data_IF_697106528138
#
_entry.id   IF_697106528138
#
_cell.length_a   1.000
_cell.length_b   1.000
_cell.length_c   1.000
_cell.angle_alpha   90.00
_cell.angle_beta   90.00
_cell.angle_gamma   90.00
#
_symmetry.space_group_name_H-M   'P 1'
#
loop_
_entity.id
_entity.type
_entity.pdbx_description
1 polymer ?
#
# COMPACT_ATOMS: atom_id res chain seq x y z
N UNK A 1 -0.52 5.56 6.24
CA UNK A 1 0.39 5.57 6.66
C UNK A 1 1.06 4.26 6.66
N UNK A 2 0.18 3.22 7.51
CA UNK A 2 0.64 2.06 7.84
C UNK A 2 1.00 1.14 6.65
N UNK A 3 -0.11 1.56 5.56
CA UNK A 3 -0.36 0.81 4.38
C UNK A 3 1.06 1.34 3.92
N UNK A 4 1.24 2.10 3.54
CA UNK A 4 2.55 2.91 2.36
C UNK A 4 3.69 2.12 2.90
N UNK A 5 3.75 2.13 4.29
CA UNK A 5 5.31 1.82 5.10
C UNK A 5 4.76 0.41 4.83
N UNK A 6 4.03 -0.54 5.35
CA UNK A 6 4.16 -1.98 4.95
C UNK A 6 4.33 -2.45 3.50
N UNK A 7 3.40 -1.90 2.33
CA UNK A 7 3.92 -2.46 1.38
C UNK A 7 4.94 -1.69 0.71
N UNK A 8 5.33 -0.62 0.71
CA UNK A 8 6.68 -0.57 0.15
C UNK A 8 8.18 -1.28 0.92
N UNK A 9 7.91 -1.28 2.63
CA UNK A 9 8.75 -2.51 2.85
C UNK A 9 8.55 -3.81 2.02
N UNK A 10 7.95 -4.02 2.16
CA UNK A 10 7.80 -5.59 1.52
C UNK A 10 7.97 -5.58 -0.33
N UNK A 11 8.00 -4.68 -1.27
CA UNK A 11 8.69 -4.30 -2.30
C UNK A 11 9.88 -3.86 -2.06
N UNK A 12 10.69 -3.20 -1.51
CA UNK A 12 11.78 -2.88 -1.69
C UNK A 12 13.00 -3.81 -1.08
N UNK A 13 12.40 -4.46 0.24
CA UNK A 13 12.98 -5.45 0.97
C UNK A 13 12.89 -6.73 0.37
N UNK A 14 12.01 -6.84 -0.34
CA UNK A 14 11.39 -8.42 -1.21
C UNK A 14 10.82 -9.09 -0.59
N UNK A 15 10.17 -9.07 0.99
CA UNK A 15 9.68 -10.06 2.02
C UNK A 15 8.66 -10.73 1.52
N UNK A 16 8.60 -11.68 1.82
CA UNK A 16 7.84 -12.31 1.52
C UNK A 16 6.25 -12.41 2.51
N UNK A 17 5.33 -12.92 1.89
CA UNK A 17 3.68 -12.63 2.58
C UNK A 17 3.29 -13.62 2.77
N UNK A 18 2.28 -13.85 3.97
CA UNK A 18 1.58 -15.01 3.94
C UNK A 18 0.63 -14.79 3.40
N UNK A 19 -0.24 -15.55 2.85
CA UNK A 19 -0.92 -15.53 1.71
C UNK A 19 -2.43 -16.31 2.16
N UNK A 20 -3.26 -15.54 2.34
CA UNK A 20 -5.05 -15.91 3.07
C UNK A 20 -5.76 -16.40 2.10
N UNK A 21 -5.95 -17.61 2.37
CA UNK A 21 -7.14 -18.34 1.94
C UNK A 21 -8.56 -17.58 1.93
N UNK A 22 -8.75 -17.38 0.84
CA UNK A 22 -10.16 -16.49 0.37
C UNK A 22 -11.28 -17.28 0.61
N UNK A 23 -11.20 -18.27 0.82
CA UNK A 23 -12.52 -18.90 0.91
C UNK A 23 -12.84 -19.17 2.40
N UNK A 24 -11.98 -18.95 3.32
CA UNK A 24 -12.29 -18.76 5.10
C UNK A 24 -12.34 -17.41 5.56
N UNK A 25 -13.02 -16.31 4.38
CA UNK A 25 -13.02 -14.95 4.86
C UNK A 25 -14.51 -14.97 5.11
N UNK A 26 -14.72 -14.60 6.37
CA UNK A 26 -16.32 -14.39 6.81
C UNK A 26 -17.41 -13.94 6.28
N UNK A 27 -16.07 -12.92 5.80
CA UNK A 27 -17.28 -11.58 5.34
C UNK A 27 -17.63 -11.66 4.10
N UNK A 28 -19.10 -11.45 4.48
CA UNK A 28 -19.95 -11.68 2.76
C UNK A 28 -19.99 -10.78 1.51
N UNK A 29 -19.49 -9.36 2.29
CA UNK A 29 -19.00 -8.41 1.14
C UNK A 29 -18.15 -8.37 0.37
N UNK A 30 -16.84 -9.01 0.98
CA UNK A 30 -15.60 -9.34 0.65
C UNK A 30 -15.82 -10.10 -0.38
N UNK A 31 -16.69 -11.50 -0.17
CA UNK A 31 -17.09 -12.64 -1.13
C UNK A 31 -17.51 -12.03 -2.45
N UNK A 32 -18.81 -11.21 -2.10
CA UNK A 32 -19.38 -10.69 -3.54
C UNK A 32 -18.34 -10.17 -4.39
N UNK A 33 -17.37 -9.19 -3.24
CA UNK A 33 -16.76 -8.24 -4.32
C UNK A 33 -15.53 -8.56 -5.15
N UNK A 34 -15.18 -9.84 -4.33
CA UNK A 34 -14.18 -10.91 -4.71
C UNK A 34 -14.76 -11.28 -6.26
N UNK A 35 -16.00 -12.46 -6.00
CA UNK A 35 -16.25 -12.77 -7.11
C UNK A 35 -16.92 -12.36 -8.32
N UNK A 36 -17.10 -10.91 -8.28
CA UNK A 36 -17.56 -9.55 -8.94
C UNK A 36 -16.68 -9.56 -9.48
N UNK A 37 -15.00 -9.33 -9.08
CA UNK A 37 -14.42 -8.94 -9.79
C UNK A 37 -13.68 -10.09 -10.83
N UNK A 38 -13.57 -11.05 -10.11
CA UNK A 38 -13.31 -12.53 -10.61
C UNK A 38 -14.09 -12.71 -11.92
N UNK A 39 -15.40 -12.93 -11.90
CA UNK A 39 -16.64 -13.46 -13.02
C UNK A 39 -16.30 -12.08 -14.02
N UNK A 40 -16.43 -10.86 -13.61
CA UNK A 40 -16.31 -9.73 -14.89
C UNK A 40 -14.75 -9.69 -15.61
N UNK A 41 -13.79 -10.40 -14.89
CA UNK A 41 -12.69 -9.48 -15.53
C UNK A 41 -11.71 -10.73 -16.16
N UNK A 42 -12.39 -12.11 -15.60
CA UNK A 42 -11.61 -13.42 -15.44
C UNK A 42 -10.56 -13.62 -14.78
N UNK A 43 -9.81 -11.97 -13.80
CA UNK A 43 -8.42 -12.36 -12.77
C UNK A 43 -8.84 -13.43 -12.05
N UNK A 44 -7.60 -13.99 -11.41
CA UNK A 44 -7.56 -14.76 -10.35
C UNK A 44 -7.27 -13.69 -9.13
N UNK A 45 -8.19 -13.47 -7.87
CA UNK A 45 -7.80 -12.78 -7.01
C UNK A 45 -6.81 -13.43 -6.02
N UNK A 46 -5.89 -12.73 -5.06
CA UNK A 46 -4.88 -13.25 -4.06
C UNK A 46 -5.00 -12.57 -3.23
N UNK A 47 -4.40 -12.63 -2.15
CA UNK A 47 -4.72 -11.69 -0.63
C UNK A 47 -3.68 -12.19 0.27
N UNK A 48 -2.65 -11.27 0.71
CA UNK A 48 -1.37 -11.15 1.70
C UNK A 48 -1.83 -10.61 2.60
N UNK A 49 -0.79 -11.07 3.93
CA UNK A 49 -0.94 -10.10 4.84
C UNK A 49 0.42 -9.49 5.23
N UNK A 50 0.72 -7.86 5.00
CA UNK A 50 1.83 -7.10 4.68
C UNK A 50 1.66 -6.55 6.19
N UNK A 51 1.72 -6.77 7.13
CA UNK A 51 1.89 -6.25 8.41
C UNK A 51 3.03 -6.03 8.88
N UNK A 52 3.50 -4.90 9.61
CA UNK A 52 5.29 -5.08 9.54
C UNK A 52 5.09 -4.81 11.26
N UNK A 53 6.36 -4.18 11.79
CA UNK A 53 6.30 -4.00 13.06
C UNK A 53 5.81 -3.39 13.76
N UNK A 54 5.13 -2.36 13.35
CA UNK A 54 3.90 -1.37 13.82
C UNK A 54 2.71 -2.14 14.49
N UNK A 55 2.14 -3.53 13.78
CA UNK A 55 1.47 -4.70 13.77
C UNK A 55 -0.11 -3.98 13.86
N UNK A 56 -0.04 -3.34 12.80
CA UNK A 56 -1.24 -3.05 12.12
C UNK A 56 -1.36 -3.74 11.10
N UNK A 57 -2.86 -4.10 11.02
CA UNK A 57 -3.07 -5.18 9.78
C UNK A 57 -3.06 -4.98 8.62
N UNK A 58 -2.32 -5.31 7.73
CA UNK A 58 -2.30 -4.52 6.11
C UNK A 58 -2.65 -5.99 5.50
N UNK A 59 -3.43 -5.23 4.59
CA UNK A 59 -3.90 -7.14 3.29
C UNK A 59 -3.04 -6.06 2.40
N UNK A 60 -2.45 -6.75 1.34
CA UNK A 60 -2.56 -6.64 -0.26
C UNK A 60 -2.99 -7.95 -1.33
N UNK A 61 -4.16 -7.33 -1.86
CA UNK A 61 -4.84 -8.14 -2.71
C UNK A 61 -4.14 -7.99 -4.17
N UNK A 62 -3.45 -8.83 -4.81
CA UNK A 62 -3.10 -9.23 -6.24
C UNK A 62 -4.33 -9.64 -6.73
N UNK A 63 -4.61 -8.93 -7.98
CA UNK A 63 -5.43 -9.10 -9.20
C UNK A 63 -4.39 -9.94 -10.17
N UNK A 64 -4.41 -11.40 -10.61
CA UNK A 64 -3.55 -11.66 -11.65
C UNK A 64 -4.24 -12.49 -12.37
N UNK A 65 -3.61 -11.61 -13.81
CA UNK A 65 -3.90 -12.27 -14.81
C UNK A 65 -4.17 -13.91 -15.63
N UNK A 66 -4.97 -14.31 -15.57
CA UNK A 66 -5.10 -16.07 -16.58
C UNK A 66 -3.75 -15.77 -17.69
N UNK A 67 -3.35 -17.10 -17.90
CA UNK A 67 -2.34 -17.01 -18.99
C UNK A 67 -1.23 -16.56 -19.31
N UNK A 68 -0.62 -15.68 -18.10
CA UNK A 68 0.60 -14.91 -17.44
C UNK A 68 0.37 -13.91 -18.43
N UNK A 69 -0.66 -13.31 -18.40
CA UNK A 69 -0.42 -11.84 -18.64
C UNK A 69 -0.37 -11.55 -19.90
N UNK A 70 -0.48 -12.12 -21.18
CA UNK A 70 -0.48 -11.67 -22.41
C UNK A 70 -1.62 -11.51 -23.01
N UNK A 71 -1.45 -10.04 -23.01
CA UNK A 71 -2.45 -8.97 -23.86
C UNK A 71 -3.40 -8.44 -22.72
N UNK A 72 -2.79 -8.75 -21.70
CA UNK A 72 -3.46 -8.01 -20.78
C UNK A 72 -2.48 -7.50 -19.44
N UNK A 73 -3.20 -6.63 -18.94
CA UNK A 73 -2.72 -6.26 -17.38
C UNK A 73 -1.84 -7.65 -16.53
N UNK A 74 -1.21 -7.66 -16.39
CA UNK A 74 -0.02 -8.95 -15.82
C UNK A 74 -0.75 -8.92 -14.42
N UNK A 75 -0.63 -8.24 -13.66
CA UNK A 75 -0.75 -8.13 -12.10
C UNK A 75 -1.26 -6.67 -11.74
N UNK A 76 -2.34 -6.50 -10.30
CA UNK A 76 -2.07 -5.03 -10.18
C UNK A 76 -2.47 -5.51 -8.60
N UNK A 77 -1.77 -4.37 -8.13
CA UNK A 77 -1.93 -4.75 -6.60
C UNK A 77 -2.55 -3.62 -5.84
N UNK A 78 -3.32 -3.86 -5.07
CA UNK A 78 -4.03 -3.20 -3.72
C UNK A 78 -3.91 -3.32 -2.72
N UNK A 79 -3.61 -2.51 -2.22
CA UNK A 79 -3.20 -2.60 -0.32
C UNK A 79 -4.18 -1.93 0.44
N UNK A 80 -4.23 -2.00 1.71
CA UNK A 80 -5.19 -1.16 3.10
C UNK A 80 -4.80 -1.80 4.18
N UNK A 81 -4.16 -0.47 4.60
CA UNK A 81 -4.49 -0.96 6.30
C UNK A 81 -5.77 -0.49 7.40
N UNK A 82 -5.69 -1.78 8.63
CA UNK A 82 -7.00 -0.99 9.21
C UNK A 82 -6.78 -2.10 10.65
N UNK A 83 -7.19 -1.71 11.84
CA UNK A 83 -6.78 -2.22 12.71
C UNK A 83 -7.87 -3.62 12.55
N UNK A 84 -8.95 -3.55 12.21
CA UNK A 84 -9.60 -4.87 11.78
C UNK A 84 -8.82 -5.30 10.83
N UNK A 85 -8.54 -6.88 11.01
CA UNK A 85 -8.15 -6.88 9.41
C UNK A 85 -9.32 -7.79 8.70
N UNK A 86 -10.50 -7.88 9.18
CA UNK A 86 -11.32 -7.68 7.92
C UNK A 86 -11.49 -6.82 7.06
N UNK A 87 -11.64 -5.72 7.49
CA UNK A 87 -12.15 -4.53 6.98
C UNK A 87 -10.64 -3.72 6.31
N UNK A 88 -9.47 -4.24 6.57
CA UNK A 88 -8.04 -3.90 5.66
C UNK A 88 -8.20 -4.70 4.44
N UNK A 89 -8.87 -6.23 4.59
CA UNK A 89 -9.21 -6.75 2.70
C UNK A 89 -10.26 -6.22 2.61
N UNK A 90 -11.00 -6.27 3.10
CA UNK A 90 -11.98 -5.32 2.17
C UNK A 90 -11.84 -4.02 1.71
N UNK A 91 -11.18 -3.11 2.25
CA UNK A 91 -10.95 -2.05 1.65
C UNK A 91 -9.91 -2.39 0.17
N UNK A 92 -8.58 -3.07 1.36
CA UNK A 92 -7.81 -2.96 -0.44
C UNK A 92 -8.73 -3.92 -1.70
N UNK A 93 -9.68 -4.92 -1.54
CA UNK A 93 -10.52 -5.58 -2.10
C UNK A 93 -11.29 -4.68 -3.42
N UNK A 94 -12.17 -3.68 -2.34
CA UNK A 94 -13.25 -2.59 -2.97
C UNK A 94 -12.41 -1.82 -4.04
N UNK A 95 -10.78 -1.17 -3.79
CA UNK A 95 -10.08 -0.81 -4.31
C UNK A 95 -9.43 -1.55 -5.52
N UNK A 96 -9.25 -2.15 -5.38
CA UNK A 96 -8.68 -2.99 -6.56
C UNK A 96 -9.62 -3.49 -7.79
N UNK A 97 -11.30 -3.24 -7.60
CA UNK A 97 -11.80 -3.24 -8.83
C UNK A 97 -12.01 -2.36 -10.09
N UNK A 98 -12.34 -1.03 -9.33
CA UNK A 98 -12.06 0.17 -9.84
C UNK A 98 -10.73 0.25 -10.65
N UNK A 99 -9.49 0.39 -9.48
CA UNK A 99 -8.26 0.23 -10.29
C UNK A 99 -7.72 -1.14 -11.06
N UNK A 100 -8.43 -2.10 -11.49
CA UNK A 100 -7.91 -3.22 -12.39
C UNK A 100 -9.14 -2.72 -13.91
N UNK A 101 -10.07 -2.12 -13.75
CA UNK A 101 -11.10 -1.36 -14.99
C UNK A 101 -10.45 -0.81 -15.56
N UNK A 102 -9.74 0.49 -15.17
CA UNK A 102 -8.99 1.51 -15.22
C UNK A 102 -7.74 0.91 -15.94
N UNK A 103 -6.97 0.14 -15.28
CA UNK A 103 -5.81 -0.45 -16.14
C UNK A 103 -6.27 -0.97 -17.33
N UNK A 104 -7.09 -1.75 -17.26
CA UNK A 104 -7.18 -2.79 -18.66
C UNK A 104 -7.83 -1.71 -19.71
N UNK A 105 -8.80 -0.60 -18.86
CA UNK A 105 -8.93 0.26 -20.57
C UNK A 105 -7.66 1.18 -20.95
N UNK A 106 -6.66 1.36 -20.02
CA UNK A 106 -5.38 1.95 -20.48
C UNK A 106 -4.43 1.57 -21.51
N UNK A 107 -4.47 -0.08 -20.43
CA UNK A 107 -3.58 -0.99 -21.61
C UNK A 107 -4.67 -1.50 -23.24
N UNK A 108 -5.91 -1.36 -23.02
CA UNK A 108 -6.68 -1.63 -24.78
C UNK A 108 -6.19 -0.86 -25.21
N UNK A 109 -6.69 0.93 -25.05
CA UNK A 109 -5.96 2.28 -25.78
C UNK A 109 -4.74 1.93 -26.00
N UNK A 110 -3.76 1.71 -25.26
CA UNK A 110 -2.22 1.56 -25.70
C UNK A 110 -1.57 0.71 -25.18
N UNK A 111 -1.76 -0.46 -26.24
CA UNK A 111 -0.45 -1.80 -25.78
C UNK A 111 0.82 -1.71 -26.00
N UNK A 112 1.68 -2.03 -24.73
CA UNK A 112 2.74 -2.01 -24.95
C UNK A 112 2.83 -0.62 -23.55
N UNK A 113 2.32 0.05 -22.97
CA UNK A 113 2.55 1.18 -22.66
C UNK A 113 3.06 0.92 -21.01
N UNK A 114 2.98 -0.13 -20.59
CA UNK A 114 3.75 -0.64 -19.65
C UNK A 114 5.18 -1.42 -19.77
N UNK A 115 5.43 -1.21 -21.07
CA UNK A 115 6.72 -1.51 -21.13
C UNK A 115 7.54 -0.83 -20.85
N UNK A 116 8.19 0.59 -20.80
CA UNK A 116 8.77 1.26 -20.80
C UNK A 116 8.76 1.87 -19.02
N UNK A 117 7.78 1.50 -17.84
CA UNK A 117 7.84 2.35 -16.49
C UNK A 117 8.65 0.40 -16.41
N UNK A 118 8.54 -0.72 -16.93
CA UNK A 118 8.89 -1.79 -16.66
C UNK A 118 10.45 -2.38 -16.87
N UNK A 119 10.58 -1.41 -17.91
CA UNK A 119 12.23 -1.98 -18.24
C UNK A 119 13.23 -0.92 -17.60
N UNK A 120 12.55 0.52 -17.00
CA UNK A 120 13.21 1.31 -16.71
C UNK A 120 12.51 2.18 -15.14
N UNK A 121 13.08 2.07 -14.02
CA UNK A 121 12.13 2.70 -12.69
C UNK A 121 11.76 3.84 -12.75
N UNK A 122 12.91 4.70 -13.32
CA UNK A 122 12.96 6.29 -13.31
C UNK A 122 12.24 6.79 -14.13
N UNK A 123 11.13 5.96 -14.96
CA UNK A 123 9.98 6.15 -15.39
C UNK A 123 8.59 6.44 -14.98
N UNK A 124 8.50 5.86 -13.46
CA UNK A 124 8.00 5.77 -12.72
C UNK A 124 7.90 6.85 -11.84
N UNK A 125 6.79 8.21 -12.59
CA UNK A 125 7.35 9.62 -12.41
C UNK A 125 5.89 9.95 -11.25
N UNK A 126 4.90 9.20 -11.26
CA UNK A 126 3.60 8.78 -10.31
C UNK A 126 3.09 7.87 -9.91
N UNK A 127 1.60 7.82 -9.27
CA UNK A 127 1.12 6.78 -9.04
C UNK A 127 0.85 5.55 -10.01
N UNK A 128 0.13 6.42 -11.28
CA UNK A 128 -0.63 5.51 -12.45
C UNK A 128 0.59 4.62 -13.07
N UNK A 129 1.94 5.69 -12.95
CA UNK A 129 3.04 4.99 -13.84
C UNK A 129 3.76 3.54 -12.73
N UNK A 130 3.18 3.31 -11.51
CA UNK A 130 3.75 2.42 -10.84
C UNK A 130 2.45 1.08 -10.93
N UNK A 131 1.32 1.44 -11.27
CA UNK A 131 0.17 0.35 -11.51
C UNK A 131 0.97 0.07 -13.29
N UNK A 132 0.80 0.46 -13.84
CA UNK A 132 1.50 0.01 -15.15
C UNK A 132 2.88 -0.86 -15.70
N UNK A 133 3.75 -0.35 -14.04
CA UNK A 133 4.99 -0.87 -14.02
C UNK A 133 4.49 -2.69 -13.78
N UNK A 134 3.79 -2.98 -12.99
CA UNK A 134 3.19 -4.20 -12.53
C UNK A 134 2.22 -4.93 -13.75
N UNK A 135 1.82 -3.80 -14.39
CA UNK A 135 0.92 -4.49 -15.31
C UNK A 135 1.52 -5.42 -16.84
N UNK A 136 2.81 -4.88 -16.42
CA UNK A 136 3.81 -5.79 -17.65
C UNK A 136 4.27 -7.11 -17.26
N UNK A 137 4.48 -8.16 -18.13
CA UNK A 137 4.50 -9.83 -17.54
C UNK A 137 5.50 -10.07 -16.49
N UNK A 138 6.76 -9.66 -16.79
CA UNK A 138 8.07 -8.85 -15.47
C UNK A 138 7.82 -9.26 -14.57
N UNK A 139 6.13 -8.62 -14.27
CA UNK A 139 5.45 -8.22 -12.53
C UNK A 139 5.81 -9.54 -11.89
N UNK A 140 5.94 -10.87 -12.79
CA UNK A 140 5.86 -11.96 -12.02
C UNK A 140 7.15 -12.55 -11.32
N UNK A 141 8.01 -12.21 -12.09
CA UNK A 141 9.54 -12.04 -11.80
C UNK A 141 10.11 -11.23 -10.42
N UNK A 142 9.51 -10.14 -10.70
CA UNK A 142 9.70 -8.63 -9.59
C UNK A 142 8.80 -9.33 -8.43
N UNK A 143 7.76 -9.78 -8.50
CA UNK A 143 6.80 -10.17 -7.32
C UNK A 143 6.66 -11.24 -7.10
N UNK A 144 7.73 -12.59 -7.25
CA UNK A 144 7.81 -13.66 -7.44
C UNK A 144 8.22 -14.22 -5.69
N UNK A 145 8.81 -13.23 -4.80
CA UNK A 145 8.33 -13.18 -3.33
C UNK A 145 7.12 -13.49 -2.55
N UNK A 146 6.19 -12.93 -3.11
CA UNK A 146 4.83 -12.35 -3.19
C UNK A 146 3.84 -13.60 -3.17
N UNK A 147 4.23 -14.13 -5.00
CA UNK A 147 2.97 -14.81 -5.46
C UNK A 147 3.78 -16.14 -5.77
N UNK A 148 5.00 -16.45 -5.50
CA UNK A 148 5.56 -17.89 -6.10
C UNK A 148 6.47 -18.05 -4.51
N UNK A 149 6.00 -17.87 -3.60
CA UNK A 149 6.79 -17.98 -2.21
C UNK A 149 6.95 -19.65 -1.58
N UNK A 150 6.42 -20.10 -2.17
CA UNK A 150 6.34 -21.56 -2.01
C UNK A 150 5.31 -22.05 -0.44
N UNK A 151 4.79 -20.66 0.26
CA UNK A 151 3.81 -21.25 1.07
C UNK A 151 2.65 -21.42 0.71
N UNK A 152 1.96 -22.06 1.83
CA UNK A 152 0.36 -22.81 1.70
C UNK A 152 -0.45 -21.55 1.94
N UNK A 153 -1.48 -21.13 0.95
CA UNK A 153 -2.23 -20.09 2.13
C UNK A 153 -2.94 -20.97 3.42
N UNK A 154 -2.94 -19.90 4.31
CA UNK A 154 -3.61 -20.30 5.51
C UNK A 154 -5.00 -19.37 5.87
N UNK A 155 -5.94 -19.73 6.70
CA UNK A 155 -7.16 -19.03 6.63
C UNK A 155 -6.66 -17.46 7.78
N UNK A 156 -7.69 -16.37 7.51
CA UNK A 156 -7.65 -15.39 7.87
C UNK A 156 -6.77 -14.83 9.43
N UNK A 157 -7.89 -15.66 10.21
CA UNK A 157 -6.93 -15.48 11.71
C UNK A 157 -5.64 -15.76 11.51
N UNK A 158 -5.18 -16.94 11.18
CA UNK A 158 -3.76 -17.73 11.21
C UNK A 158 -3.23 -16.56 10.83
N UNK A 159 -3.52 -15.85 9.27
CA UNK A 159 -2.35 -14.95 8.40
C UNK A 159 -2.38 -13.77 9.46
N UNK A 160 -2.94 -13.40 10.32
CA UNK A 160 -3.08 -11.89 11.01
C UNK A 160 -2.73 -12.16 12.28
N UNK A 161 -1.98 -13.57 12.50
CA UNK A 161 -1.88 -13.42 13.79
C UNK A 161 -3.03 -13.92 14.97
N UNK A 162 -4.28 -13.73 14.63
CA UNK A 162 -5.24 -13.30 15.75
C UNK A 162 -5.60 -11.85 16.24
N UNK A 163 -4.98 -11.33 15.45
CA UNK A 163 -4.99 -9.53 15.67
C UNK A 163 -6.80 -9.33 15.30
N UNK A 164 -7.13 -8.93 16.03
CA UNK A 164 -8.43 -8.22 16.10
C UNK A 164 -8.90 -6.64 16.32
N UNK A 165 -9.69 -5.95 15.64
CA UNK A 165 -10.17 -4.59 16.33
C UNK A 165 -10.60 -4.45 17.95
N UNK A 166 -9.90 -4.00 18.92
CA UNK A 166 -10.20 -4.13 20.44
C UNK A 166 -11.89 -3.45 20.22
N UNK A 167 -13.01 -4.47 20.81
CA UNK A 167 -14.22 -3.85 20.89
C UNK A 167 -14.75 -2.93 21.97
N UNK A 168 -15.69 -1.80 22.02
CA UNK A 168 -16.15 -1.25 22.44
C UNK A 168 -15.49 -0.14 22.95
N UNK A 169 -14.11 0.64 22.11
CA UNK A 169 -13.32 1.39 22.33
C UNK A 169 -13.85 2.87 21.71
N UNK A 170 -13.63 3.99 22.19
CA UNK A 170 -13.86 4.89 21.43
C UNK A 170 -12.61 5.45 20.43
N UNK A 171 -13.12 5.80 19.20
CA UNK A 171 -11.66 6.01 18.22
C UNK A 171 -10.73 7.02 18.76
N UNK A 172 -10.63 7.72 19.55
CA UNK A 172 -9.59 8.26 20.43
C UNK A 172 -8.30 7.08 21.19
N UNK A 173 -9.16 6.66 21.64
CA UNK A 173 -8.46 5.28 22.13
C UNK A 173 -7.88 4.52 21.22
N UNK A 174 -8.60 4.12 19.69
CA UNK A 174 -7.64 3.60 19.14
C UNK A 174 -6.75 3.99 18.25
N UNK A 175 -6.41 5.41 17.67
CA UNK A 175 -5.85 6.21 17.74
C UNK A 175 -4.90 6.57 18.29
N UNK A 176 -5.03 6.72 19.40
CA UNK A 176 -3.99 6.74 21.03
C UNK A 176 -2.92 5.33 20.74
N UNK A 177 -3.33 4.61 20.65
CA UNK A 177 -3.26 2.88 20.66
C UNK A 177 -2.20 2.84 19.59
N UNK A 178 -2.96 3.12 18.34
CA UNK A 178 -2.36 3.52 16.42
C UNK A 178 -1.01 4.11 17.26
N UNK A 179 -0.64 5.06 17.39
CA UNK A 179 0.73 6.41 17.77
C UNK A 179 1.03 5.44 18.36
N UNK A 180 1.20 4.70 19.89
CA UNK A 180 2.02 4.30 20.88
C UNK A 180 2.07 3.10 20.02
N UNK A 181 1.90 2.14 19.71
CA UNK A 181 2.52 0.90 18.39
C UNK A 181 3.66 1.99 17.94
N UNK A 182 3.33 3.22 17.08
CA UNK A 182 4.39 3.47 16.19
C UNK A 182 5.32 4.30 17.07
N UNK A 183 5.61 4.70 18.10
CA UNK A 183 6.24 4.48 19.12
C UNK A 183 7.10 4.01 19.78
N UNK A 184 7.00 2.78 19.85
CA UNK A 184 6.97 1.84 20.50
C UNK A 184 8.23 1.11 19.29
N UNK A 185 8.34 1.36 17.87
CA UNK A 185 9.11 0.91 16.49
C UNK A 185 9.85 2.15 16.36
N UNK A 186 10.12 3.12 17.83
CA UNK A 186 10.96 4.37 17.60
C UNK A 186 10.57 5.14 16.25
N UNK A 187 9.28 5.65 15.71
CA UNK A 187 8.64 6.41 15.12
C UNK A 187 7.40 7.47 15.54
N UNK A 188 8.16 8.80 15.72
CA UNK A 188 7.12 9.60 16.61
C UNK A 188 5.81 9.76 15.22
N UNK A 189 4.87 10.39 15.61
CA UNK A 189 3.54 10.33 14.84
C UNK A 189 3.08 12.06 14.84
N UNK A 190 3.31 12.75 13.79
CA UNK A 190 3.31 13.58 13.79
C UNK A 190 1.97 14.41 13.34
N UNK A 191 0.84 15.20 13.35
CA UNK A 191 -0.52 15.23 13.20
C UNK A 191 -0.30 16.79 12.68
N UNK A 192 -0.35 17.62 11.41
CA UNK A 192 -0.40 18.93 11.03
C UNK A 192 -2.09 19.18 10.32
N UNK A 193 -2.54 19.88 11.34
CA UNK A 193 -4.12 20.30 10.84
C UNK A 193 -3.89 21.19 9.49
N UNK A 194 -4.49 20.93 8.66
CA UNK A 194 -4.38 21.27 7.00
C UNK A 194 -6.27 22.13 6.80
N UNK A 195 -6.79 22.05 8.11
CA UNK A 195 -8.48 22.04 7.95
C UNK A 195 -8.73 24.06 7.35
N UNK A 196 -8.85 24.28 6.36
CA UNK A 196 -9.10 25.65 5.73
C UNK A 196 -10.74 25.95 6.31
N UNK A 197 -10.93 27.50 5.96
CA UNK A 197 -11.77 28.11 6.01
C UNK A 197 -13.09 27.49 5.59
N UNK A 198 -12.78 27.39 4.11
CA UNK A 198 -13.73 26.03 3.43
C UNK A 198 -14.38 25.24 4.29
N UNK A 199 -13.15 24.06 4.46
CA UNK A 199 -13.15 23.17 5.24
C UNK A 199 -14.43 22.92 6.22
N UNK A 200 -13.98 24.17 7.53
CA UNK A 200 -14.35 24.56 8.89
C UNK A 200 -15.80 24.85 8.19
N UNK A 201 -15.91 25.55 7.56
CA UNK A 201 -17.40 26.16 7.39
C UNK A 201 -18.48 24.91 6.63
N UNK A 202 -18.23 24.13 5.98
CA UNK A 202 -18.67 22.60 5.88
C UNK A 202 -18.74 21.63 7.03
N UNK A 203 -18.28 21.63 7.96
CA UNK A 203 -18.32 21.02 9.52
C UNK A 203 -17.09 19.60 9.22
N UNK A 204 -15.88 19.95 8.14
CA UNK A 204 -14.98 18.73 8.31
C UNK A 204 -13.59 18.91 8.28
N UNK A 205 -12.96 18.31 8.66
CA UNK A 205 -10.89 18.59 9.14
C UNK A 205 -10.72 17.87 8.88
N UNK A 206 -9.53 18.14 8.12
CA UNK A 206 -8.75 17.23 7.01
C UNK A 206 -7.25 17.58 7.77
N UNK A 207 -6.84 16.69 7.98
CA UNK A 207 -4.84 16.36 8.97
C UNK A 207 -4.31 15.77 7.62
N UNK A 208 -3.06 15.96 7.78
CA UNK A 208 -1.95 15.06 7.17
C UNK A 208 -1.18 14.37 8.66
N UNK A 209 -1.34 13.15 8.62
CA UNK A 209 0.15 12.59 9.44
C UNK A 209 0.84 11.64 9.11
N UNK A 210 2.20 12.51 9.51
CA UNK A 210 3.47 11.40 9.35
C UNK A 210 4.10 11.03 10.16
N UNK A 211 4.94 9.82 9.80
CA UNK A 211 5.70 9.26 10.89
C UNK A 211 6.99 9.08 10.23
N UNK A 212 8.09 10.08 10.91
CA UNK A 212 9.15 9.78 10.41
C UNK A 212 9.91 8.65 10.91
N UNK A 213 10.64 8.13 10.10
CA UNK A 213 11.15 6.69 9.82
C UNK A 213 10.13 5.36 9.15
N UNK A 214 9.22 5.91 8.85
CA UNK A 214 8.36 4.89 7.80
C UNK A 214 8.82 5.15 6.36
N UNK A 215 8.72 4.45 5.60
CA UNK A 215 9.21 4.58 4.01
C UNK A 215 8.57 5.62 3.29
N UNK A 216 9.04 6.66 2.63
CA UNK A 216 8.41 7.73 1.85
C UNK A 216 8.31 7.06 0.76
N UNK A 217 7.27 7.16 0.02
CA UNK A 217 6.73 6.86 -1.31
C UNK A 217 7.54 8.55 -2.10
N UNK A 218 8.38 8.00 -3.13
CA UNK A 218 8.79 9.48 -3.70
C UNK A 218 8.94 8.78 -4.99
N UNK A 219 8.50 10.17 -6.05
CA UNK A 219 8.34 9.41 -7.51
C UNK A 219 9.40 10.54 -8.59
N UNK A 220 10.25 11.13 -7.62
CA UNK A 220 10.75 11.77 -8.01
C UNK A 220 12.54 12.03 -8.03
N UNK A 221 13.73 11.80 -9.02
CA UNK A 221 14.70 11.33 -9.11
C UNK A 221 15.40 12.11 -7.52
N UNK A 222 16.27 11.37 -6.80
CA UNK A 222 16.86 11.53 -5.62
C UNK A 222 17.36 13.51 -5.60
N UNK A 223 16.39 14.23 -4.62
CA UNK A 223 17.07 15.61 -4.62
C UNK A 223 18.29 15.45 -3.77
N UNK A 224 19.57 15.77 -4.60
CA UNK A 224 20.93 15.69 -3.29
C UNK A 224 20.19 16.12 -1.96
N UNK A 225 21.06 15.35 -1.13
CA UNK A 225 20.57 15.48 0.39
C UNK A 225 21.23 17.51 0.17
N UNK A 226 20.07 17.87 0.74
CA UNK A 226 20.54 19.30 0.97
C UNK A 226 21.27 19.68 2.44
N UNK A 227 22.65 19.73 2.70
CA UNK A 227 23.00 19.57 4.17
C UNK A 227 22.38 20.22 5.45
N UNK A 228 22.43 19.47 6.53
CA UNK A 228 21.32 19.99 7.46
C UNK A 228 21.99 21.81 7.94
N UNK A 229 20.95 22.12 8.11
CA UNK A 229 21.18 23.84 8.45
C UNK A 229 22.14 23.88 9.52
N UNK A 230 22.42 23.01 10.56
CA UNK A 230 23.40 23.30 11.02
C UNK A 230 24.99 23.45 10.51
N UNK A 231 24.88 22.47 9.54
CA UNK A 231 26.00 22.62 8.49
C UNK A 231 26.60 23.51 8.04
N UNK A 232 25.86 24.20 7.58
CA UNK A 232 25.67 25.67 6.78
C UNK A 232 26.05 26.67 8.25
N UNK A 233 26.04 26.92 9.28
CA UNK A 233 26.23 27.68 10.50
C UNK A 233 27.57 28.07 10.39
N UNK A 234 28.50 26.54 10.01
CA UNK A 234 30.14 27.08 10.70
C UNK A 234 31.35 27.41 10.03
N UNK A 235 30.72 28.37 8.96
CA UNK A 235 31.62 29.00 8.20
C UNK A 235 31.38 30.38 8.19
N UNK A 236 30.47 31.21 8.85
CA UNK A 236 30.01 32.59 8.59
C UNK A 236 30.86 33.20 9.87
N UNK A 237 32.21 33.26 9.71
CA UNK A 237 32.75 34.55 10.55
C UNK A 237 32.16 35.79 10.42
N UNK A 238 32.17 36.26 11.63
CA UNK A 238 31.48 37.42 11.81
C UNK A 238 32.44 38.61 10.86
N UNK A 239 32.37 39.78 10.32
CA UNK A 239 33.33 40.90 10.24
C UNK A 239 33.22 41.43 11.37
N UNK A 240 34.04 41.64 12.16
CA UNK A 240 34.62 42.72 13.18
C UNK A 240 34.43 44.16 12.22
N UNK A 241 33.86 45.37 12.30
CA UNK A 241 34.05 46.28 12.00
C UNK A 241 32.74 47.36 12.07
#
# INVERSE_FOLDING_TARGET
>A
MAELDAFLMHHYARLPAVEIDLETVPDVSFRRTAAWITASTGYRLRAFDLSVDHAVPCACVVAQAPGGGRGRPALLCSAAAHPDPVAALNSATREAGPLLDHLCGVHARHPGRAAEPAADPEQVRQMPDHALRYAHTDAFDRLAHLVDNGSAPVDLASAFGGRRRPAGETLDVHVRDLAGRFASCGMDVLVADQTTAEHAAAGLRCVRVLAPGAVPMTFRPRVPARPRPAEAADGAECPEG
#
